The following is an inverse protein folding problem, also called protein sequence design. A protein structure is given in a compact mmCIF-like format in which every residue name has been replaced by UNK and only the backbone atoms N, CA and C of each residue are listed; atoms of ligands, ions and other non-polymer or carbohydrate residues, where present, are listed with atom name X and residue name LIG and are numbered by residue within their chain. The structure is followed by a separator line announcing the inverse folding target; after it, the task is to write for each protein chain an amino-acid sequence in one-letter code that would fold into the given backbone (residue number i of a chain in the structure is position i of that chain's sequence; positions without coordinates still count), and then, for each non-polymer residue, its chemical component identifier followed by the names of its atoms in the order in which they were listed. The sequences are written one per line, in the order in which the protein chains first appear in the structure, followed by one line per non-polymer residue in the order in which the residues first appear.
data_IF_613712462128
#
_entry.id   IF_613712462128
#
_cell.length_a   1.000
_cell.length_b   1.000
_cell.length_c   1.000
_cell.angle_alpha   90.00
_cell.angle_beta   90.00
_cell.angle_gamma   90.00
#
_symmetry.space_group_name_H-M   'P 1'
#
loop_
_entity.id
_entity.type
_entity.pdbx_description
1 polymer ?
#
# COMPACT_ATOMS: atom_id res chain seq x y z
N UNK A 1 -12.35 -12.41 9.56
CA UNK A 1 -13.69 -11.60 8.96
C UNK A 1 -12.87 -11.55 7.82
N UNK A 2 -13.17 -12.99 6.85
CA UNK A 2 -12.62 -12.75 5.55
C UNK A 2 -12.73 -11.88 4.08
N UNK A 3 -11.67 -11.25 4.15
CA UNK A 3 -11.32 -10.61 2.17
C UNK A 3 -11.97 -11.87 1.38
N UNK A 4 -12.61 -11.15 0.37
CA UNK A 4 -13.32 -11.90 -0.47
C UNK A 4 -12.29 -13.19 -0.89
N UNK A 5 -12.62 -14.30 -0.97
CA UNK A 5 -12.02 -15.71 -1.72
C UNK A 5 -11.71 -15.30 -2.70
N UNK A 6 -10.37 -15.55 -3.32
CA UNK A 6 -9.94 -15.99 -4.45
C UNK A 6 -9.19 -14.87 -4.44
N UNK A 7 -9.60 -14.02 -4.00
CA UNK A 7 -8.64 -12.60 -4.05
C UNK A 7 -6.88 -12.15 -3.63
N UNK A 8 -5.95 -11.53 -4.28
CA UNK A 8 -5.19 -11.24 -3.64
C UNK A 8 -5.10 -10.43 -3.38
N UNK A 9 -4.94 -9.64 -2.37
CA UNK A 9 -5.01 -8.17 -1.59
C UNK A 9 -3.65 -7.80 -0.98
N UNK A 10 -3.34 -5.85 -2.09
CA UNK A 10 -2.37 -5.28 -2.31
C UNK A 10 -2.78 -4.15 -1.14
N UNK A 11 -2.08 -3.78 0.16
CA UNK A 11 -1.85 -2.96 0.48
C UNK A 11 -1.10 -1.71 0.25
N UNK A 12 -1.65 -0.79 -0.23
CA UNK A 12 -1.31 0.82 -1.17
C UNK A 12 -0.80 1.60 0.58
N UNK A 13 -0.05 2.11 0.58
CA UNK A 13 -0.07 3.17 1.28
C UNK A 13 0.75 4.58 0.58
N UNK A 14 0.28 5.73 1.14
CA UNK A 14 0.35 6.76 0.57
C UNK A 14 0.31 8.06 1.63
N UNK A 15 0.46 9.43 0.81
CA UNK A 15 0.02 10.33 1.06
C UNK A 15 -1.77 11.08 1.70
N UNK A 16 -2.42 11.41 2.49
CA UNK A 16 -3.92 11.64 2.46
C UNK A 16 -3.66 13.66 1.74
N UNK A 17 -2.95 14.07 1.27
CA UNK A 17 -2.84 15.44 0.88
C UNK A 17 -3.20 15.82 -0.93
N UNK A 18 -2.61 14.84 -1.30
CA UNK A 18 -2.80 14.88 -3.00
C UNK A 18 -4.16 15.21 -3.40
N UNK A 19 -4.33 15.83 -4.19
CA UNK A 19 -5.80 16.13 -4.97
C UNK A 19 -5.92 15.94 -6.63
N UNK A 20 -7.32 15.42 -6.46
CA UNK A 20 -7.52 15.17 -7.87
C UNK A 20 -6.79 15.79 -9.15
N UNK A 21 -6.17 15.81 -10.15
CA UNK A 21 -5.51 16.35 -10.99
C UNK A 21 -4.45 16.90 -10.59
N UNK A 22 -3.83 16.39 -9.64
CA UNK A 22 -2.22 16.58 -8.91
C UNK A 22 -1.79 15.35 -9.26
N UNK A 23 -0.63 15.10 -9.72
CA UNK A 23 0.43 13.99 -10.04
C UNK A 23 0.65 13.10 -9.50
N UNK A 24 0.79 13.14 -8.05
CA UNK A 24 0.86 11.96 -7.41
C UNK A 24 -0.36 11.33 -6.97
N UNK A 25 -1.72 11.93 -7.15
CA UNK A 25 -2.87 11.34 -7.41
C UNK A 25 -3.38 10.64 -8.53
N UNK A 26 -3.14 11.45 -9.36
CA UNK A 26 -3.17 10.43 -10.72
C UNK A 26 -2.10 9.49 -11.06
N UNK A 27 -0.96 9.41 -10.22
CA UNK A 27 -0.04 8.12 -10.12
C UNK A 27 -0.59 7.08 -9.85
N UNK A 28 -1.41 7.40 -8.51
CA UNK A 28 -2.39 6.88 -7.18
C UNK A 28 -3.59 6.10 -8.01
N UNK A 29 -4.21 6.92 -9.06
CA UNK A 29 -5.30 6.28 -9.73
C UNK A 29 -4.94 5.07 -10.94
N UNK A 30 -3.79 5.51 -11.29
CA UNK A 30 -3.38 4.65 -12.11
C UNK A 30 -2.84 3.37 -11.69
N UNK A 31 -2.45 3.13 -10.49
CA UNK A 31 -1.43 2.49 -10.00
C UNK A 31 -3.19 1.35 -9.84
N UNK A 32 -4.26 1.64 -9.26
CA UNK A 32 -5.60 1.46 -8.65
C UNK A 32 -6.10 0.58 -9.56
N UNK A 33 -6.04 1.26 -11.07
CA UNK A 33 -6.54 0.84 -12.13
C UNK A 33 -6.07 -0.21 -12.54
N UNK A 34 -4.52 -0.55 -12.48
CA UNK A 34 -2.94 -1.91 -12.97
C UNK A 34 -3.39 -2.91 -12.00
N UNK A 35 -3.87 -2.51 -10.99
CA UNK A 35 -3.26 -3.42 -10.03
C UNK A 35 -4.89 -4.38 -10.13
N UNK A 36 -6.26 -3.36 -9.91
CA UNK A 36 -7.34 -4.22 -11.00
C UNK A 36 -7.39 -5.09 -11.75
N UNK A 37 -6.95 -4.29 -13.19
CA UNK A 37 -6.68 -5.27 -14.12
C UNK A 37 -5.61 -6.57 -14.39
N UNK A 38 -5.08 -7.05 -13.13
CA UNK A 38 -4.17 -7.67 -12.80
C UNK A 38 -5.06 -8.49 -12.11
N UNK A 39 -5.73 -8.55 -11.67
CA UNK A 39 -6.65 -9.70 -10.84
C UNK A 39 -6.45 -8.93 -9.21
N UNK A 40 -5.79 -8.23 -9.24
CA UNK A 40 -5.51 -7.87 -6.96
C UNK A 40 -6.75 -7.19 -6.87
N UNK A 41 -6.96 -7.23 -5.55
CA UNK A 41 -7.86 -6.39 -4.37
C UNK A 41 -6.89 -5.45 -3.76
N UNK A 42 -7.62 -3.49 -4.19
CA UNK A 42 -6.81 -2.90 -3.69
C UNK A 42 -7.01 -2.75 -2.30
N UNK A 43 -6.23 -2.36 -1.25
CA UNK A 43 -6.18 -2.43 0.10
C UNK A 43 -6.03 -1.48 0.69
N UNK A 44 -6.09 0.16 1.37
CA UNK A 44 -5.84 1.02 1.73
C UNK A 44 -6.64 1.49 3.20
N UNK A 45 -5.86 2.77 3.47
CA UNK A 45 -6.32 3.17 4.87
C UNK A 45 -8.24 3.98 4.48
N UNK A 46 -8.75 4.10 3.41
CA UNK A 46 -9.87 4.30 3.22
C UNK A 46 -10.36 5.61 2.77
N UNK A 47 -9.24 6.88 3.23
CA UNK A 47 -9.44 8.22 3.21
C UNK A 47 -9.45 8.90 2.15
N UNK A 48 -8.72 9.86 2.11
CA UNK A 48 -8.38 11.26 0.96
C UNK A 48 -7.09 10.59 0.32
N UNK A 49 -6.27 11.54 -0.54
CA UNK A 49 -5.48 11.47 -1.17
C UNK A 49 -5.25 10.33 -1.80
N UNK A 50 -3.68 9.65 -2.08
CA UNK A 50 -3.51 8.40 -2.56
C UNK A 50 -4.67 7.25 -2.34
N UNK A 51 -4.88 6.73 -0.94
CA UNK A 51 -6.06 6.23 -0.31
C UNK A 51 -7.38 5.96 -1.21
N UNK A 52 -7.37 8.04 -1.38
CA UNK A 52 -9.16 7.55 -2.23
C UNK A 52 -8.20 7.42 -3.88
N UNK A 53 -7.46 7.92 -4.42
CA UNK A 53 -7.10 7.96 -5.69
C UNK A 53 -6.98 6.20 -6.06
N UNK A 54 -6.13 5.59 -5.35
CA UNK A 54 -5.88 3.85 -5.58
C UNK A 54 -7.19 3.27 -5.58
N UNK A 55 -8.21 3.54 -5.13
CA UNK A 55 -9.65 3.00 -4.64
C UNK A 55 -10.68 3.78 -5.96
N UNK A 56 -10.24 4.90 -6.88
CA UNK A 56 -10.96 5.46 -7.88
C UNK A 56 -10.27 4.61 -8.91
N UNK A 57 -8.90 4.53 -9.15
CA UNK A 57 -8.55 3.62 -10.24
C UNK A 57 -9.18 2.47 -9.82
N UNK A 58 -9.29 1.58 -8.94
CA UNK A 58 -9.68 0.09 -9.33
C UNK A 58 -10.94 0.12 -8.93
N UNK A 59 -11.70 1.02 -8.36
CA UNK A 59 -13.55 0.60 -9.02
C UNK A 59 -13.46 1.39 -10.54
N UNK A 60 -12.88 2.31 -10.79
CA UNK A 60 -13.14 2.64 -12.00
C UNK A 60 -12.86 1.47 -13.07
N UNK A 61 -12.03 0.59 -12.70
CA UNK A 61 -11.43 -0.76 -14.34
C UNK A 61 -12.17 -2.08 -13.56
N UNK A 62 -13.28 -1.76 -12.78
CA UNK A 62 -14.03 -3.16 -12.13
C UNK A 62 -13.69 -3.34 -11.06
N UNK A 63 -12.47 -3.46 -10.53
CA UNK A 63 -11.92 -4.06 -9.31
C UNK A 63 -12.88 -3.78 -8.07
N UNK A 64 -12.24 -4.31 -6.41
CA UNK A 64 -12.71 -3.97 -5.26
C UNK A 64 -11.39 -3.85 -4.81
N UNK A 65 -11.80 -2.33 -4.40
CA UNK A 65 -11.20 -1.18 -3.23
C UNK A 65 -11.41 -1.57 -1.79
N UNK A 66 -10.89 -1.76 -0.71
CA UNK A 66 -10.97 -1.97 0.70
C UNK A 66 -10.20 -1.06 1.27
N UNK A 67 -11.19 -0.26 2.13
CA UNK A 67 -10.80 1.09 2.75
C UNK A 67 -11.05 0.25 4.54
N UNK A 68 -9.49 0.79 4.91
CA UNK A 68 -9.47 0.11 6.72
C UNK A 68 -9.59 1.43 7.25
N UNK A 69 -10.48 1.64 8.03
CA UNK A 69 -10.76 2.89 8.75
C UNK A 69 -10.64 2.84 10.26
N UNK A 70 -11.01 4.10 10.99
CA UNK A 70 -10.15 4.19 12.56
C UNK A 70 -11.87 4.37 13.10
N UNK A 71 -12.41 4.24 14.18
CA UNK A 71 -13.47 4.49 14.89
C UNK A 71 -13.10 6.26 15.29
N UNK A 72 -11.35 6.13 16.11
CA UNK A 72 -11.40 7.64 16.57
C UNK A 72 -11.21 8.27 15.52
N UNK A 73 -10.91 8.54 14.15
CA UNK A 73 -10.64 9.54 13.68
C UNK A 73 -12.24 9.90 13.13
N UNK A 74 -13.40 10.82 14.30
CA UNK A 74 -14.43 11.22 14.19
C UNK A 74 -14.45 12.30 13.44
N UNK A 75 -15.42 12.19 12.21
CA UNK A 75 -15.45 13.40 11.43
C UNK A 75 -15.03 13.01 9.68
N UNK A 76 -13.83 12.46 9.63
CA UNK A 76 -13.10 12.16 8.96
C UNK A 76 -14.10 10.70 8.09
N UNK A 77 -14.75 11.23 6.61
CA UNK A 77 -15.46 10.52 6.05
C UNK A 77 -14.29 8.96 5.08
N UNK A 78 -15.07 8.06 4.88
CA UNK A 78 -14.56 7.36 4.08
C UNK A 78 -14.79 7.52 2.94
N UNK A 79 -13.42 7.38 1.53
CA UNK A 79 -13.51 7.84 0.17
C UNK A 79 -15.29 7.23 -0.40
N UNK A 80 -14.95 7.45 -1.51
CA UNK A 80 -16.82 7.06 -2.02
C UNK A 80 -16.48 6.15 -3.26
N UNK A 81 -15.09 5.45 -3.46
CA UNK A 81 -14.73 4.63 -4.15
C UNK A 81 -14.28 3.14 -3.99
N UNK A 82 -14.76 3.03 -2.24
CA UNK A 82 -14.56 1.94 -1.46
C UNK A 82 -15.56 0.61 -2.16
N UNK A 83 -15.46 -0.25 -2.52
CA UNK A 83 -16.71 -1.67 -2.17
C UNK A 83 -16.85 -2.22 -1.09
N UNK A 84 -15.82 -1.91 -0.20
CA UNK A 84 -16.20 -2.15 1.35
C UNK A 84 -15.59 -1.45 2.78
N UNK A 85 -15.79 -1.02 3.42
CA UNK A 85 -14.82 -0.58 4.45
C UNK A 85 -15.10 -1.59 5.46
N UNK A 86 -13.88 -1.90 6.23
CA UNK A 86 -13.36 -2.70 7.13
C UNK A 86 -12.77 -1.11 8.48
N UNK A 87 -14.23 -1.21 9.17
CA UNK A 87 -13.96 -0.05 10.79
C UNK A 87 -13.29 -1.06 11.91
N UNK A 88 -12.04 0.05 11.99
CA UNK A 88 -10.93 -0.70 13.25
C UNK A 88 -11.18 0.10 14.06
N UNK A 89 -11.02 -0.14 15.52
CA UNK A 89 -11.15 0.42 16.95
C UNK A 89 -10.15 1.34 16.82
N UNK A 90 -8.88 1.12 16.24
CA UNK A 90 -7.45 2.34 16.40
C UNK A 90 -6.54 1.89 15.15
N UNK A 91 -5.65 2.81 15.60
CA UNK A 91 -4.47 2.63 14.94
C UNK A 91 -3.68 0.76 14.84
N UNK A 92 -3.30 0.48 15.93
CA UNK A 92 -3.02 -0.51 16.15
C UNK A 92 -3.92 -1.55 15.56
N UNK A 93 -4.61 -2.20 15.51
CA UNK A 93 -5.58 -2.54 14.43
C UNK A 93 -5.93 -2.49 13.43
N UNK A 94 -5.05 -1.43 12.86
CA UNK A 94 -5.31 -1.02 11.26
C UNK A 94 -3.96 -1.26 10.79
N UNK A 95 -3.62 -1.25 11.62
CA UNK A 95 -2.08 -1.68 10.82
C UNK A 95 -2.00 -3.30 10.95
N UNK A 96 -2.34 -4.19 12.00
CA UNK A 96 -2.56 -5.65 11.95
C UNK A 96 -3.33 -6.11 11.01
N UNK A 97 -4.54 -5.28 10.69
CA UNK A 97 -5.41 -5.50 9.41
C UNK A 97 -4.47 -5.51 7.98
N UNK A 98 -4.13 -4.26 7.78
CA UNK A 98 -3.38 -4.24 6.76
C UNK A 98 -2.58 -5.33 5.95
N UNK A 99 -1.29 -5.43 7.74
CA UNK A 99 -0.64 -6.33 7.25
C UNK A 99 -0.67 -7.68 7.74
N UNK A 100 -1.54 -8.41 7.78
CA UNK A 100 -2.10 -9.77 8.16
C UNK A 100 -2.64 -10.06 6.97
N UNK A 101 -3.86 -9.25 6.07
CA UNK A 101 -4.65 -9.40 5.14
C UNK A 101 -3.99 -8.96 3.23
N UNK A 102 -2.76 -8.14 4.05
CA UNK A 102 -2.26 -8.13 2.42
C UNK A 102 -1.79 -9.34 2.08
N UNK A 103 -1.20 -9.51 0.85
CA UNK A 103 0.15 -10.42 0.23
C UNK A 103 0.91 -9.67 -0.74
N UNK A 104 0.90 -8.30 -0.67
CA UNK A 104 2.12 -7.61 -0.83
C UNK A 104 1.94 -5.92 -0.34
N UNK A 105 2.93 -5.22 -0.66
CA UNK A 105 2.95 -3.69 -0.44
C UNK A 105 3.48 -3.13 -1.08
N UNK A 106 2.64 -1.90 -1.41
CA UNK A 106 3.25 -1.18 -2.19
C UNK A 106 2.90 0.70 -1.50
N UNK A 107 4.54 0.99 -1.79
CA UNK A 107 4.36 2.61 -0.72
C UNK A 107 4.65 3.65 -1.89
N UNK A 108 3.96 4.14 -2.17
CA UNK A 108 3.82 5.49 -2.81
C UNK A 108 4.56 7.19 -2.12
N UNK A 109 4.52 8.12 -2.31
CA UNK A 109 5.00 9.36 -1.51
C UNK A 109 4.15 9.49 -0.65
N UNK A 110 4.71 9.76 0.76
CA UNK A 110 3.45 10.38 1.46
C UNK A 110 4.20 10.48 2.67
N UNK A 111 3.43 11.13 4.00
CA UNK A 111 4.12 11.65 5.24
C UNK A 111 4.28 10.37 6.64
N UNK A 112 3.95 10.84 7.58
CA UNK A 112 4.10 10.42 8.86
C UNK A 112 3.76 8.69 9.05
N UNK A 113 2.43 8.79 8.31
CA UNK A 113 1.64 7.68 8.54
C UNK A 113 2.19 6.09 7.56
N UNK A 114 2.66 6.79 6.36
CA UNK A 114 3.06 6.29 5.50
C UNK A 114 4.59 5.31 5.61
N UNK A 115 5.18 6.22 6.03
CA UNK A 115 6.52 5.87 6.96
C UNK A 115 6.04 5.10 8.06
N UNK A 116 4.99 4.99 9.08
CA UNK A 116 4.54 4.38 10.02
C UNK A 116 4.30 2.76 9.08
N UNK A 117 3.67 2.92 8.30
CA UNK A 117 3.30 1.62 7.50
C UNK A 117 4.64 0.86 6.76
N UNK A 118 5.62 1.71 6.43
CA UNK A 118 6.45 0.95 5.73
C UNK A 118 7.39 0.42 6.70
N UNK A 119 7.58 1.29 7.62
CA UNK A 119 8.40 0.82 8.57
C UNK A 119 8.13 -0.50 9.61
N UNK A 120 6.97 -0.50 9.93
CA UNK A 120 6.38 -1.63 10.38
C UNK A 120 6.91 -3.13 9.22
N UNK A 121 6.41 -2.83 7.92
CA UNK A 121 6.27 -4.03 7.15
C UNK A 121 7.51 -4.78 7.64
N UNK A 122 8.89 -3.56 7.26
CA UNK A 122 9.64 -3.42 6.88
C UNK A 122 10.25 -4.43 8.31
N UNK A 123 10.51 -3.93 9.36
CA UNK A 123 10.38 -4.43 10.53
C UNK A 123 10.09 -6.14 10.59
N UNK A 124 8.92 -5.98 9.95
CA UNK A 124 8.03 -7.42 10.11
C UNK A 124 8.78 -8.84 9.25
N UNK A 125 9.38 -8.09 7.80
CA UNK A 125 9.93 -8.89 7.15
C UNK A 125 11.24 -8.78 7.55
N UNK A 126 11.88 -7.87 8.27
CA UNK A 126 13.29 -8.29 8.55
C UNK A 126 13.43 -9.14 9.97
N UNK A 127 12.34 -9.25 11.28
CA UNK A 127 11.84 -9.97 12.41
C UNK A 127 11.22 -11.47 11.50
N UNK A 128 11.15 -11.49 10.57
CA UNK A 128 10.50 -12.75 9.90
C UNK A 128 9.18 -13.31 10.36
N UNK A 129 8.53 -12.09 10.71
CA UNK A 129 7.45 -12.13 11.45
C UNK A 129 6.07 -12.65 9.82
N UNK A 130 6.74 -11.69 8.66
CA UNK A 130 5.85 -11.95 7.65
C UNK A 130 7.39 -12.50 6.22
N UNK A 131 6.40 -13.49 5.87
CA UNK A 131 7.56 -14.12 4.97
C UNK A 131 6.43 -13.91 3.31
N UNK A 132 7.25 -13.92 2.14
CA UNK A 132 6.78 -14.10 0.65
C UNK A 132 5.69 -12.72 0.71
N UNK A 133 6.03 -11.96 0.90
CA UNK A 133 5.17 -10.54 0.81
C UNK A 133 5.65 -9.39 0.03
N UNK A 134 5.84 -9.25 -0.86
CA UNK A 134 7.10 -8.43 -1.05
C UNK A 134 6.17 -6.99 -0.82
N UNK A 135 7.47 -5.76 -0.68
CA UNK A 135 7.14 -4.74 -0.64
C UNK A 135 8.00 -3.96 -1.56
N UNK A 136 7.32 -2.84 -2.33
CA UNK A 136 7.43 -2.05 -3.46
C UNK A 136 7.72 -0.96 -3.20
N UNK A 137 8.73 -0.12 -3.08
CA UNK A 137 8.68 1.57 -3.27
C UNK A 137 8.68 1.95 -4.44
N UNK A 138 7.64 2.81 -4.62
CA UNK A 138 7.74 3.35 -5.75
C UNK A 138 8.18 5.02 -5.79
N UNK A 139 9.13 5.28 -7.14
CA UNK A 139 9.44 6.53 -7.05
C UNK A 139 11.25 7.02 -6.25
N UNK A 140 11.50 7.83 -7.09
CA UNK A 140 12.98 7.91 -7.00
C UNK A 140 13.70 8.63 -5.34
N UNK A 141 12.91 9.00 -4.78
CA UNK A 141 13.16 9.72 -3.86
C UNK A 141 12.90 8.82 -2.21
N UNK A 142 12.51 7.71 -2.81
CA UNK A 142 12.79 6.51 -1.53
C UNK A 142 14.49 6.30 -1.03
N UNK A 143 15.23 6.11 -3.05
CA UNK A 143 16.98 5.80 -2.61
C UNK A 143 17.63 6.67 -1.56
N UNK A 144 17.19 7.88 -1.83
CA UNK A 144 17.85 9.35 -0.62
C UNK A 144 17.49 8.64 0.50
N UNK A 145 16.60 9.13 0.56
CA UNK A 145 16.15 8.70 2.11
C UNK A 145 16.19 7.21 2.47
N UNK A 146 16.24 6.29 1.74
CA UNK A 146 16.83 5.22 3.00
C UNK A 146 18.29 5.14 3.03
N UNK A 147 18.84 5.88 2.04
CA UNK A 147 20.39 6.55 2.46
C UNK A 147 20.82 7.07 3.47
N UNK A 148 20.32 8.40 3.65
CA UNK A 148 20.11 9.01 4.96
C UNK A 148 19.68 8.06 6.31
N UNK A 149 18.95 7.06 6.10
CA UNK A 149 18.40 6.26 7.46
C UNK A 149 19.78 5.14 7.55
N UNK A 150 20.27 4.90 6.57
CA UNK A 150 21.56 4.35 6.73
C UNK A 150 22.76 4.77 7.37
N UNK A 151 22.90 6.17 7.09
CA UNK A 151 24.07 6.66 7.82
C UNK A 151 23.90 7.08 8.92
N UNK A 152 22.44 7.29 9.74
CA UNK A 152 22.48 7.39 11.20
C UNK A 152 21.58 6.75 11.59
N UNK A 153 21.00 5.22 11.38
CA UNK A 153 20.33 4.61 12.14
C UNK A 153 20.99 3.39 12.16
N UNK A 154 21.56 2.12 13.09
CA UNK A 154 21.51 1.25 13.22
C UNK A 154 21.20 0.26 12.74
N UNK A 155 20.71 -0.49 11.22
CA UNK A 155 20.43 -0.90 10.30
C UNK A 155 21.01 -1.59 9.48
N UNK A 156 21.02 -3.26 9.42
CA UNK A 156 22.47 -3.91 8.79
C UNK A 156 21.60 -4.20 7.07
N UNK A 157 23.24 -3.82 6.52
CA UNK A 157 23.41 -3.53 5.22
C UNK A 157 21.76 -4.31 4.14
N UNK A 158 21.86 -6.03 4.86
CA UNK A 158 21.36 -7.17 3.88
C UNK A 158 19.84 -6.15 3.90
N UNK A 159 19.38 -5.70 5.54
CA UNK A 159 18.22 -5.54 5.74
C UNK A 159 17.02 -4.59 4.47
N UNK A 160 17.85 -3.84 3.68
CA UNK A 160 17.72 -2.57 2.47
C UNK A 160 17.68 -3.75 1.41
N UNK A 161 17.88 -4.83 1.07
CA UNK A 161 17.58 -5.67 0.22
C UNK A 161 16.39 -6.68 0.65
N UNK A 162 15.62 -6.15 1.37
CA UNK A 162 13.88 -6.77 1.39
C UNK A 162 13.27 -5.87 0.84
N UNK A 163 13.78 -4.57 -0.03
CA UNK A 163 12.97 -3.65 -0.57
C UNK A 163 13.35 -4.00 -2.30
N UNK A 164 11.79 -4.35 -3.13
CA UNK A 164 12.17 -3.90 -4.10
C UNK A 164 11.55 -2.37 -4.58
N UNK A 165 12.27 -2.13 -5.91
CA UNK A 165 12.20 -0.46 -5.87
C UNK A 165 11.78 -0.45 -7.61
N UNK A 166 10.84 0.38 -8.18
CA UNK A 166 10.31 0.82 -8.85
C UNK A 166 9.89 2.05 -9.38
N UNK A 167 10.50 2.71 -10.50
CA UNK A 167 10.35 4.01 -10.77
C UNK A 167 8.96 4.59 -11.31
N UNK A 168 8.48 3.66 -11.30
CA UNK A 168 6.99 3.78 -11.94
C UNK A 168 5.76 2.73 -11.36
N UNK A 169 4.45 3.19 -11.32
CA UNK A 169 3.66 2.40 -11.24
C UNK A 169 3.21 0.97 -11.92
N UNK A 170 3.66 1.55 -13.54
CA UNK A 170 3.46 0.17 -14.44
C UNK A 170 4.99 -0.72 -13.74
N UNK A 171 5.93 0.06 -13.72
CA UNK A 171 6.91 -1.19 -13.39
C UNK A 171 6.73 -2.11 -11.91
N UNK A 172 6.06 -1.33 -10.75
CA UNK A 172 5.36 -1.90 -9.72
C UNK A 172 4.92 -3.17 -9.95
N UNK A 173 3.39 -2.77 -10.93
CA UNK A 173 2.91 -3.61 -10.99
C UNK A 173 3.06 -4.95 -11.61
N UNK A 174 3.95 -4.92 -12.78
CA UNK A 174 4.93 -5.80 -13.76
C UNK A 174 6.27 -6.36 -12.99
N UNK A 175 6.39 -5.69 -11.87
CA UNK A 175 7.58 -6.58 -10.79
C UNK A 175 6.58 -7.91 -9.71
N UNK A 176 5.57 -7.07 -9.24
CA UNK A 176 4.73 -7.59 -8.42
C UNK A 176 4.24 -8.70 -9.16
N UNK A 177 3.21 -9.05 -10.70
CA UNK A 177 3.17 -10.09 -11.08
C UNK A 177 3.96 -11.21 -11.51
N UNK A 178 5.10 -10.49 -11.60
CA UNK A 178 6.36 -11.61 -11.84
C UNK A 178 6.60 -12.05 -10.43
N UNK A 179 6.54 -11.69 -9.25
CA UNK A 179 6.98 -12.34 -8.16
C UNK A 179 5.50 -13.27 -7.52
N UNK A 180 4.37 -12.89 -8.35
CA UNK A 180 3.49 -13.64 -7.79
C UNK A 180 2.70 -15.09 -8.91
N UNK A 181 3.20 -16.14 -8.59
CA UNK A 181 2.41 -17.11 -9.96
C UNK A 181 1.33 -16.88 -10.10
N UNK A 182 0.85 -17.00 -11.32
CA UNK A 182 -0.84 -17.09 -11.95
C UNK A 182 -1.30 -18.04 -10.68
N UNK A 183 -2.41 -16.99 -10.09
CA UNK A 183 -3.44 -17.91 -9.34
C UNK A 183 -4.17 -18.91 -10.62
N UNK A 184 -3.92 -20.74 -9.61
CA UNK A 184 -4.40 -21.72 -10.96
C UNK A 184 -5.89 -21.30 -11.31
#
# INVERSE_FOLDING_TARGET
MELHEGYRAVAVFGGRHPAAGEREYEQACKLGALLAAAGYMVMSGGYSGVMEAVSRGASQAGGIAVGVTMEIFRGLKPNPFLSREIRTRDFFHRLEFLTTHASAFIALRGGMGTLTEMSLVWNMMQTGTIHDKPMILVGDFWRPLLRSIAGHLVIRPEDFGLFHYADTVDEAVARLTSMHSPLP
#
